data_IF_046414265551
#
_entry.id   IF_046414265551
#
_cell.length_a   1.000
_cell.length_b   1.000
_cell.length_c   1.000
_cell.angle_alpha   90.00
_cell.angle_beta   90.00
_cell.angle_gamma   90.00
#
_symmetry.space_group_name_H-M   'P 1'
#
loop_
_entity.id
_entity.type
_entity.pdbx_description
1 polymer ?
#
# COMPACT_ATOMS: atom_id res chain seq x y z
N UNK A 1 22.71 -28.62 18.85
CA UNK A 1 22.11 -27.26 18.47
C UNK A 1 21.02 -27.52 17.36
N UNK A 2 19.91 -27.30 17.77
CA UNK A 2 19.21 -27.22 16.17
C UNK A 2 19.16 -25.70 15.82
N UNK A 3 19.46 -25.61 14.38
CA UNK A 3 19.28 -24.48 13.82
C UNK A 3 17.94 -24.03 12.86
N UNK A 4 17.10 -23.51 14.14
CA UNK A 4 16.15 -22.77 13.74
C UNK A 4 16.05 -22.02 12.21
N UNK A 5 15.73 -22.82 10.74
CA UNK A 5 16.06 -22.10 9.66
C UNK A 5 14.30 -21.42 9.55
N UNK A 6 14.57 -19.97 9.22
CA UNK A 6 13.34 -19.51 9.58
C UNK A 6 13.14 -19.04 8.11
N UNK A 7 12.20 -19.65 7.23
CA UNK A 7 12.03 -19.77 5.90
C UNK A 7 11.28 -18.43 5.54
N UNK A 8 12.12 -17.81 4.60
CA UNK A 8 11.43 -16.40 4.00
C UNK A 8 10.27 -16.77 2.55
N UNK A 9 9.09 -17.21 3.60
CA UNK A 9 8.14 -17.31 2.35
C UNK A 9 7.59 -15.89 2.10
N UNK A 10 8.14 -14.86 2.20
CA UNK A 10 7.36 -13.64 1.92
C UNK A 10 6.93 -12.97 0.73
N UNK A 11 8.27 -12.78 0.01
CA UNK A 11 8.22 -12.08 -1.14
C UNK A 11 7.93 -12.77 -2.27
N UNK A 12 8.16 -14.15 -1.88
CA UNK A 12 8.15 -15.03 -3.53
C UNK A 12 6.52 -15.22 -4.06
N UNK A 13 5.72 -15.27 -3.00
CA UNK A 13 4.30 -15.48 -3.69
C UNK A 13 3.98 -15.00 -5.02
N UNK A 14 3.77 -13.27 -4.73
CA UNK A 14 2.87 -12.66 -5.56
C UNK A 14 3.79 -12.47 -6.85
N UNK A 15 5.32 -12.85 -6.84
CA UNK A 15 6.31 -12.58 -8.13
C UNK A 15 6.33 -14.02 -9.01
N UNK A 16 6.50 -14.89 -7.56
CA UNK A 16 5.65 -16.37 -8.10
C UNK A 16 4.36 -17.14 -9.27
N UNK A 17 3.15 -16.35 -8.87
CA UNK A 17 2.05 -16.32 -9.15
C UNK A 17 1.85 -15.58 -10.92
N UNK A 18 3.22 -14.49 -11.26
CA UNK A 18 2.72 -14.02 -12.55
C UNK A 18 3.60 -14.16 -13.39
N UNK A 19 2.45 -15.06 -14.14
CA UNK A 19 3.38 -15.41 -15.25
C UNK A 19 3.69 -14.31 -16.67
N UNK A 20 5.38 -14.30 -16.72
CA UNK A 20 6.02 -13.06 -17.40
C UNK A 20 6.10 -13.43 -18.67
N UNK A 21 5.41 -14.91 -19.01
CA UNK A 21 4.96 -15.12 -20.65
C UNK A 21 4.05 -14.73 -21.04
N UNK A 22 2.81 -14.33 -20.38
CA UNK A 22 1.92 -13.80 -20.43
C UNK A 22 2.17 -12.69 -21.04
N UNK A 23 1.26 -12.27 -22.63
CA UNK A 23 1.50 -11.27 -23.38
C UNK A 23 0.75 -9.98 -22.55
N UNK A 24 1.00 -8.62 -22.47
CA UNK A 24 1.11 -7.77 -22.07
C UNK A 24 -0.82 -7.29 -22.08
N UNK A 25 -0.80 -7.45 -23.50
CA UNK A 25 -2.38 -7.15 -23.54
C UNK A 25 -3.30 -8.07 -22.76
N UNK A 26 -2.71 -9.13 -22.48
CA UNK A 26 -3.98 -10.21 -21.62
C UNK A 26 -3.22 -9.74 -20.26
N UNK A 27 -2.49 -9.22 -19.66
CA UNK A 27 -2.33 -9.17 -18.42
C UNK A 27 -3.08 -7.81 -18.41
N UNK A 28 -3.26 -6.73 -19.00
CA UNK A 28 -4.64 -5.68 -19.05
C UNK A 28 -5.67 -6.04 -19.10
N UNK A 29 -6.28 -7.21 -19.95
CA UNK A 29 -7.44 -7.89 -19.69
C UNK A 29 -7.83 -8.61 -18.63
N UNK A 30 -7.11 -9.43 -17.90
CA UNK A 30 -7.30 -9.63 -16.74
C UNK A 30 -7.55 -8.68 -15.42
N UNK A 31 -6.56 -7.76 -15.66
CA UNK A 31 -6.44 -6.45 -14.75
C UNK A 31 -7.82 -5.85 -14.54
N UNK A 32 -8.36 -5.95 -16.08
CA UNK A 32 -9.98 -5.21 -15.57
C UNK A 32 -10.44 -5.73 -15.56
N UNK A 33 -10.91 -7.33 -15.67
CA UNK A 33 -12.07 -8.45 -15.03
C UNK A 33 -11.67 -8.06 -13.90
N UNK A 34 -10.39 -8.18 -12.82
CA UNK A 34 -10.47 -8.13 -11.25
C UNK A 34 -10.66 -6.99 -10.84
N UNK A 35 -10.46 -5.58 -11.41
CA UNK A 35 -11.01 -4.34 -11.09
C UNK A 35 -12.41 -4.16 -11.52
N UNK A 36 -13.27 -4.48 -12.36
CA UNK A 36 -14.81 -4.99 -11.97
C UNK A 36 -15.23 -5.72 -11.15
N UNK A 37 -14.58 -6.47 -10.92
CA UNK A 37 -14.60 -8.10 -9.73
C UNK A 37 -14.60 -6.93 -8.66
N UNK A 38 -13.85 -6.15 -8.36
CA UNK A 38 -13.38 -5.58 -7.04
C UNK A 38 -14.58 -4.17 -6.86
N UNK A 39 -15.99 -3.97 -7.87
CA UNK A 39 -16.32 -2.79 -8.02
C UNK A 39 -15.65 -1.75 -8.48
N UNK A 40 -14.60 -1.75 -9.48
CA UNK A 40 -13.99 -0.25 -9.65
C UNK A 40 -14.72 -0.22 -10.98
N UNK A 41 -15.37 1.45 -11.09
CA UNK A 41 -15.65 2.10 -11.70
C UNK A 41 -14.92 1.52 -13.09
N UNK A 42 -15.64 1.62 -14.21
CA UNK A 42 -15.18 1.51 -15.46
C UNK A 42 -14.01 2.84 -16.35
N UNK A 43 -14.29 3.70 -16.28
CA UNK A 43 -13.91 5.13 -15.72
C UNK A 43 -12.49 4.89 -15.33
N UNK A 44 -12.72 4.59 -14.13
CA UNK A 44 -11.31 5.00 -13.78
C UNK A 44 -10.47 3.80 -13.51
N UNK A 45 -10.97 2.29 -13.88
CA UNK A 45 -10.43 1.19 -14.29
C UNK A 45 -9.12 1.51 -15.78
N UNK A 46 -10.00 1.94 -16.47
CA UNK A 46 -9.11 2.25 -17.76
C UNK A 46 -8.20 3.55 -17.79
N UNK A 47 -8.52 4.36 -16.81
CA UNK A 47 -7.51 5.60 -16.52
C UNK A 47 -6.65 5.03 -15.44
N UNK A 48 -6.79 3.91 -14.96
CA UNK A 48 -5.42 3.08 -14.53
C UNK A 48 -4.43 2.23 -15.22
N UNK A 49 -5.47 1.58 -15.94
CA UNK A 49 -4.40 0.52 -17.57
C UNK A 49 -4.08 1.73 -18.21
N UNK A 50 -4.61 2.68 -18.90
CA UNK A 50 -3.69 3.50 -19.64
C UNK A 50 -2.95 4.44 -19.01
N UNK A 51 -2.56 4.60 -18.11
CA UNK A 51 -1.43 5.46 -17.37
C UNK A 51 -0.08 4.77 -17.86
N UNK A 52 0.70 5.20 -18.58
CA UNK A 52 1.83 4.81 -19.39
C UNK A 52 3.23 4.76 -18.21
N UNK A 53 2.89 5.16 -16.50
CA UNK A 53 4.38 5.04 -16.01
C UNK A 53 3.85 3.80 -14.91
N UNK A 54 2.64 3.33 -15.85
CA UNK A 54 2.24 2.07 -14.80
C UNK A 54 2.66 0.93 -15.69
N UNK A 55 3.60 0.12 -15.33
CA UNK A 55 3.95 -1.07 -16.45
C UNK A 55 3.12 -2.08 -16.18
N UNK A 56 2.21 -3.02 -17.37
CA UNK A 56 1.61 -4.51 -17.29
C UNK A 56 1.72 -5.05 -15.61
N UNK A 57 3.17 -4.81 -15.49
CA UNK A 57 3.80 -5.92 -14.34
C UNK A 57 3.34 -4.81 -13.09
N UNK A 58 3.35 -3.52 -12.92
CA UNK A 58 2.93 -2.94 -11.83
C UNK A 58 1.32 -2.77 -12.00
N UNK A 59 0.55 -2.74 -12.59
CA UNK A 59 -0.79 -3.00 -12.58
C UNK A 59 -1.47 -4.42 -11.86
N UNK A 60 -0.79 -5.34 -13.10
CA UNK A 60 -1.05 -6.54 -12.31
C UNK A 60 -0.49 -7.25 -10.65
N UNK A 61 0.62 -6.69 -10.25
CA UNK A 61 1.11 -6.43 -9.09
C UNK A 61 -0.16 -5.73 -8.14
N UNK A 62 -0.21 -4.33 -8.49
CA UNK A 62 -1.16 -3.36 -7.42
C UNK A 62 -2.57 -4.44 -7.91
N UNK A 63 -3.22 -4.66 -8.87
CA UNK A 63 -4.31 -5.28 -8.53
C UNK A 63 -4.52 -6.44 -8.19
N UNK A 64 -3.83 -7.55 -8.75
CA UNK A 64 -3.79 -8.33 -7.39
C UNK A 64 -3.54 -8.66 -5.86
N UNK A 65 -2.48 -7.32 -5.57
CA UNK A 65 -2.41 -6.91 -4.14
C UNK A 65 -3.79 -6.56 -3.51
N UNK A 66 -4.62 -5.86 -4.24
CA UNK A 66 -6.36 -5.30 -3.72
C UNK A 66 -6.94 -6.62 -4.28
N UNK A 67 -6.98 -7.47 -5.30
CA UNK A 67 -7.98 -8.53 -4.91
C UNK A 67 -7.62 -9.65 -3.63
N UNK A 68 -6.82 -9.56 -3.31
CA UNK A 68 -6.34 -11.09 -2.38
C UNK A 68 -6.96 -9.93 -0.83
N UNK A 69 -7.29 -8.64 -1.45
CA UNK A 69 -8.07 -8.27 -0.06
C UNK A 69 -9.81 -8.29 -0.39
N UNK A 70 -10.17 -9.50 -0.12
CA UNK A 70 -12.15 -9.40 -1.00
C UNK A 70 -13.02 -8.43 -0.10
N UNK A 71 -12.36 -8.66 1.40
CA UNK A 71 -13.30 -8.36 2.33
C UNK A 71 -13.01 -6.69 3.01
N UNK A 72 -11.87 -6.08 1.49
CA UNK A 72 -11.88 -4.51 1.95
C UNK A 72 -13.00 -3.97 1.11
N UNK A 73 -13.55 -2.86 1.49
CA UNK A 73 -14.62 -1.99 1.26
C UNK A 73 -13.45 -0.97 0.06
N UNK A 74 -14.27 -0.12 -0.44
CA UNK A 74 -13.43 1.31 -1.49
C UNK A 74 -12.07 0.96 -1.84
N UNK A 75 -11.94 -0.26 -2.42
CA UNK A 75 -10.30 -0.14 -3.34
C UNK A 75 -9.95 0.03 -4.11
N UNK A 76 -11.60 1.23 -4.99
CA UNK A 76 -11.51 1.92 -5.96
C UNK A 76 -10.68 3.54 -5.48
N UNK A 77 -10.65 3.57 -4.50
CA UNK A 77 -9.68 4.62 -3.32
C UNK A 77 -8.64 4.52 -3.95
N UNK A 78 -8.07 3.54 -3.16
CA UNK A 78 -6.65 3.17 -3.68
C UNK A 78 -6.14 2.87 -5.37
N UNK A 79 -7.48 2.99 -5.87
CA UNK A 79 -6.98 2.57 -7.81
C UNK A 79 -7.13 4.10 -8.56
N UNK A 80 -7.82 5.07 -8.04
CA UNK A 80 -7.66 6.43 -7.89
C UNK A 80 -6.46 6.88 -7.54
N UNK A 81 -6.07 6.42 -6.13
CA UNK A 81 -4.79 7.12 -5.94
C UNK A 81 -3.37 6.95 -6.51
N UNK A 82 -3.27 5.51 -7.86
CA UNK A 82 -2.60 4.91 -8.81
C UNK A 82 -2.86 5.71 -10.28
N UNK A 83 -3.98 6.07 -10.49
CA UNK A 83 -4.04 6.90 -11.52
C UNK A 83 -3.29 8.04 -11.01
N UNK A 84 -3.05 8.91 -9.99
CA UNK A 84 -2.12 9.97 -10.55
C UNK A 84 -0.55 9.77 -10.53
N UNK A 85 0.09 8.66 -11.16
CA UNK A 85 1.44 8.10 -11.32
C UNK A 85 1.87 8.96 -12.42
N UNK A 86 2.74 9.46 -11.92
CA UNK A 86 3.50 10.54 -13.29
C UNK A 86 5.20 10.19 -13.74
N UNK A 87 5.70 8.83 -12.70
CA UNK A 87 6.99 8.43 -12.95
C UNK A 87 6.90 7.16 -12.09
N UNK A 88 7.93 6.39 -13.20
CA UNK A 88 7.88 5.06 -12.38
C UNK A 88 8.44 4.74 -11.27
N UNK A 89 9.07 5.49 -10.62
CA UNK A 89 9.63 5.59 -9.24
C UNK A 89 8.55 5.79 -8.58
N UNK A 90 7.20 6.49 -9.25
CA UNK A 90 6.19 6.31 -8.05
C UNK A 90 5.33 4.98 -8.56
N UNK A 91 5.41 4.58 -9.54
CA UNK A 91 4.82 3.62 -10.14
C UNK A 91 5.40 2.55 -8.87
N UNK A 92 6.52 2.30 -9.18
CA UNK A 92 7.19 1.06 -7.97
C UNK A 92 6.55 1.56 -6.56
N UNK A 93 6.95 2.46 -6.22
CA UNK A 93 6.17 3.14 -4.68
C UNK A 93 4.97 2.81 -3.90
N UNK A 94 3.66 2.94 -5.30
CA UNK A 94 2.40 2.40 -5.42
C UNK A 94 2.25 0.84 -5.12
N UNK A 95 3.32 0.42 -5.87
CA UNK A 95 3.08 -1.12 -6.50
C UNK A 95 2.74 -1.19 -5.10
N UNK A 96 4.73 -1.64 -4.41
CA UNK A 96 4.97 -1.79 -3.08
C UNK A 96 4.16 -1.31 -2.14
N UNK A 97 3.32 -0.83 -2.28
CA UNK A 97 2.73 0.40 -1.06
C UNK A 97 1.21 -0.92 -1.13
N UNK A 98 0.65 -0.87 -2.55
CA UNK A 98 -0.10 -1.86 -2.13
C UNK A 98 0.20 -3.24 -1.72
N UNK A 99 0.85 -4.06 -1.67
CA UNK A 99 1.81 -5.25 -1.26
C UNK A 99 1.43 -4.99 0.34
N UNK A 100 2.34 -3.78 0.81
CA UNK A 100 2.20 -3.84 1.72
C UNK A 100 1.08 -3.49 2.50
N UNK A 101 -0.02 -2.95 2.23
CA UNK A 101 -1.57 -3.16 2.34
C UNK A 101 -2.00 -4.53 2.60
N UNK A 102 -1.87 -5.40 1.61
CA UNK A 102 -2.30 -6.96 1.27
C UNK A 102 -1.24 -7.99 2.57
N UNK A 103 -0.09 -7.32 2.80
CA UNK A 103 0.81 -8.16 3.83
C UNK A 103 -0.17 -7.56 5.07
N UNK A 104 -0.18 -6.44 5.50
CA UNK A 104 -0.87 -6.39 6.70
C UNK A 104 -2.50 -6.48 6.87
N UNK A 105 -3.41 -6.72 6.07
CA UNK A 105 -4.64 -7.06 5.65
C UNK A 105 -4.56 -8.09 6.24
N UNK A 106 -3.77 -9.10 5.82
CA UNK A 106 -3.32 -11.17 5.97
C UNK A 106 -2.74 -11.58 7.45
N UNK A 107 -1.50 -10.48 7.81
CA UNK A 107 -0.56 -10.74 9.25
C UNK A 107 -0.74 -9.87 10.42
N UNK A 108 -1.53 -8.75 10.33
CA UNK A 108 -0.90 -7.71 11.25
C UNK A 108 -3.15 -7.72 11.73
N UNK A 109 -3.43 -7.07 10.80
CA UNK A 109 -4.97 -6.59 11.45
C UNK A 109 -5.85 -6.61 9.82
N UNK A 110 -7.17 -7.31 10.01
CA UNK A 110 -8.29 -6.78 8.42
C UNK A 110 -8.10 -5.35 8.56
N UNK A 111 -7.92 -4.88 7.33
CA UNK A 111 -8.38 -3.37 6.89
C UNK A 111 -9.92 -4.06 6.25
N UNK A 112 -10.36 -3.39 6.94
CA UNK A 112 -12.04 -3.32 6.67
C UNK A 112 -12.48 -1.98 5.49
N UNK A 113 -11.68 -1.06 5.32
CA UNK A 113 -12.25 -0.05 3.63
C UNK A 113 -10.57 0.82 3.46
N UNK A 114 -10.21 1.47 2.34
CA UNK A 114 -9.64 2.65 1.97
C UNK A 114 -9.90 3.58 2.13
N UNK A 115 -9.60 4.85 3.10
CA UNK A 115 -9.89 5.96 3.40
C UNK A 115 -9.03 7.39 2.68
N UNK A 116 -9.30 7.96 1.84
CA UNK A 116 -8.96 9.16 1.53
C UNK A 116 -8.23 10.25 2.18
N UNK A 117 -7.13 10.51 2.94
CA UNK A 117 -6.54 11.57 3.52
C UNK A 117 -5.29 12.57 3.14
N UNK A 118 -6.32 13.64 2.73
CA UNK A 118 -5.37 14.71 1.89
C UNK A 118 -5.50 14.16 0.86
N UNK A 119 -4.27 14.24 -0.28
CA UNK A 119 -3.64 13.15 -1.49
C UNK A 119 -3.38 11.81 -1.08
N UNK A 120 -3.41 11.35 -0.38
CA UNK A 120 -2.95 10.44 0.31
C UNK A 120 -4.34 9.12 0.69
N UNK A 121 -3.53 7.54 0.61
CA UNK A 121 -5.05 6.43 0.59
C UNK A 121 -3.96 5.83 2.40
N UNK A 122 -5.04 5.29 2.83
CA UNK A 122 -5.13 4.71 4.40
C UNK A 122 -5.98 3.55 4.17
N UNK A 123 -5.06 2.69 5.16
CA UNK A 123 -6.06 1.25 5.41
C UNK A 123 -6.63 1.80 6.81
N UNK A 124 -8.18 1.34 6.72
CA UNK A 124 -8.58 1.55 8.02
C UNK A 124 -9.23 -0.22 8.53
N UNK A 125 -8.58 -0.22 9.85
CA UNK A 125 -8.43 -1.40 10.24
C UNK A 125 -9.80 -1.43 10.84
N UNK A 126 -10.28 -3.13 11.63
CA UNK A 126 -10.89 -3.50 12.36
C UNK A 126 -11.29 -2.77 13.59
N UNK A 127 -10.05 -2.21 14.47
CA UNK A 127 -9.81 -1.77 15.66
C UNK A 127 -9.96 -0.08 15.20
N UNK A 128 -9.82 0.28 14.24
CA UNK A 128 -10.57 1.73 13.15
C UNK A 128 -9.62 2.42 13.48
N UNK A 129 -8.26 1.81 13.16
CA UNK A 129 -6.67 2.45 13.23
C UNK A 129 -6.59 2.73 11.44
N UNK A 130 -5.98 4.31 11.36
CA UNK A 130 -5.66 4.50 10.31
C UNK A 130 -4.38 4.29 10.22
N UNK A 131 -4.08 3.01 8.81
CA UNK A 131 -2.61 3.17 8.62
C UNK A 131 -2.37 2.76 7.12
N UNK A 132 -0.68 3.74 7.23
CA UNK A 132 0.04 3.99 5.92
C UNK A 132 0.48 3.59 6.00
N UNK A 133 0.96 2.88 4.72
CA UNK A 133 2.37 1.98 4.33
C UNK A 133 3.34 3.03 3.14
N UNK A 134 4.38 2.97 3.51
CA UNK A 134 5.49 3.87 3.07
C UNK A 134 6.40 2.77 2.54
N UNK A 135 6.82 2.29 1.89
CA UNK A 135 7.60 1.89 1.38
C UNK A 135 9.24 2.47 0.58
N UNK A 136 9.60 2.88 1.74
CA UNK A 136 10.97 4.05 1.91
C UNK A 136 11.88 3.49 2.44
N UNK A 137 13.10 3.97 1.89
CA UNK A 137 14.43 3.00 2.73
C UNK A 137 14.58 4.10 4.01
N UNK A 138 14.22 5.57 3.77
CA UNK A 138 14.12 6.74 4.55
C UNK A 138 12.72 7.37 4.38
N UNK A 139 12.28 7.61 5.78
CA UNK A 139 11.38 8.54 5.83
C UNK A 139 11.13 9.26 6.63
N UNK A 140 11.73 11.14 6.00
CA UNK A 140 11.92 12.32 6.54
C UNK A 140 11.23 13.01 6.28
N UNK A 141 10.96 14.13 7.25
CA UNK A 141 10.09 14.86 7.68
C UNK A 141 10.17 15.97 6.69
N UNK A 142 9.11 16.04 5.45
CA UNK A 142 8.98 17.26 4.45
C UNK A 142 7.58 17.85 3.93
N UNK A 143 7.27 18.72 3.89
CA UNK A 143 6.43 19.97 3.44
C UNK A 143 4.72 18.42 3.41
N UNK A 144 5.49 17.41 2.50
CA UNK A 144 4.63 16.97 2.03
C UNK A 144 4.14 16.29 3.56
N UNK A 145 4.65 15.98 4.67
CA UNK A 145 4.27 15.08 5.17
C UNK A 145 3.96 15.64 6.64
N UNK A 146 4.21 16.56 6.93
CA UNK A 146 3.41 17.62 7.90
C UNK A 146 2.21 17.88 7.26
N UNK A 147 1.60 18.29 5.79
CA UNK A 147 0.58 18.20 5.32
C UNK A 147 -0.32 17.32 5.07
N UNK A 148 0.47 16.13 4.80
CA UNK A 148 -0.27 14.88 5.34
C UNK A 148 -1.01 14.47 6.53
N UNK A 149 -0.02 14.60 7.46
CA UNK A 149 -0.37 14.55 8.91
C UNK A 149 -1.40 16.04 9.84
N UNK A 150 -1.30 16.83 9.15
CA UNK A 150 -2.14 18.30 9.75
C UNK A 150 -3.74 17.13 8.59
N UNK A 151 -3.78 16.58 7.78
CA UNK A 151 -5.11 16.31 6.94
C UNK A 151 -5.35 14.97 7.66
N UNK A 152 -4.45 14.35 8.19
CA UNK A 152 -4.86 13.31 9.25
C UNK A 152 -5.17 13.41 10.34
N UNK A 153 -5.02 14.44 10.97
CA UNK A 153 -5.35 15.10 12.47
C UNK A 153 -6.72 15.30 12.20
N UNK A 154 -7.28 16.23 11.22
CA UNK A 154 -8.69 16.70 10.40
C UNK A 154 -9.31 15.39 9.98
N UNK A 155 -8.61 14.02 10.02
CA UNK A 155 -9.09 13.31 9.19
C UNK A 155 -9.84 12.11 10.26
N UNK A 156 -8.74 11.99 11.65
CA UNK A 156 -9.28 11.06 12.60
C UNK A 156 -10.26 11.59 13.56
N UNK A 157 -10.84 12.62 14.05
CA UNK A 157 -12.17 12.73 14.31
C UNK A 157 -13.83 12.22 13.20
N UNK A 158 -12.97 13.10 11.86
CA UNK A 158 -14.40 12.74 10.98
C UNK A 158 -14.87 11.03 11.02
N UNK A 159 -13.91 10.73 10.78
CA UNK A 159 -13.73 9.30 10.34
C UNK A 159 -13.90 8.00 11.78
N UNK A 160 -14.50 8.85 12.79
CA UNK A 160 -14.09 8.32 13.94
C UNK A 160 -13.36 7.46 14.64
N UNK A 161 -12.38 7.81 14.04
CA UNK A 161 -10.40 6.69 13.53
C UNK A 161 -10.19 6.97 14.97
N UNK A 162 -9.91 5.53 15.82
CA UNK A 162 -9.25 6.03 17.36
C UNK A 162 -7.52 5.98 17.57
N UNK A 163 -6.82 6.36 16.61
CA UNK A 163 -6.11 6.26 16.28
C UNK A 163 -4.94 5.92 14.44
N UNK A 164 -3.42 6.78 14.31
CA UNK A 164 -3.08 6.40 13.14
C UNK A 164 -1.48 6.08 13.28
N UNK A 165 -1.19 5.13 12.19
CA UNK A 165 -0.14 4.41 12.12
C UNK A 165 0.37 4.56 10.63
N UNK A 166 2.05 4.63 11.09
CA UNK A 166 2.81 4.60 9.79
C UNK A 166 3.52 3.55 9.62
N UNK A 167 3.48 2.51 8.56
CA UNK A 167 4.20 2.04 8.22
C UNK A 167 5.59 2.01 7.42
N UNK A 168 6.70 1.72 7.81
CA UNK A 168 8.00 2.06 6.30
C UNK A 168 8.57 0.86 6.41
N UNK A 169 9.40 0.63 5.53
CA UNK A 169 10.16 -0.51 5.13
C UNK A 169 11.90 -0.16 6.06
N UNK A 170 12.07 1.28 5.60
CA UNK A 170 13.61 1.30 6.40
C UNK A 170 13.15 2.38 7.18
N UNK A 171 14.00 3.07 7.80
CA UNK A 171 14.13 3.70 8.98
C UNK A 171 13.03 5.28 8.77
N UNK A 172 13.24 5.94 9.60
CA UNK A 172 12.23 7.37 10.23
C UNK A 172 13.68 8.37 10.21
N UNK A 173 14.24 9.49 9.76
CA UNK A 173 14.91 10.43 10.30
C UNK A 173 14.28 10.83 11.26
N UNK A 174 15.47 11.31 13.11
CA UNK A 174 14.93 11.64 13.72
C UNK A 174 14.35 13.05 14.11
N UNK A 175 14.39 13.68 12.92
CA UNK A 175 12.57 14.84 12.70
C UNK A 175 11.40 14.12 12.46
N UNK A 176 11.70 13.42 11.60
CA UNK A 176 10.66 12.74 11.00
C UNK A 176 9.34 12.06 12.87
N UNK A 177 10.14 10.87 13.14
CA UNK A 177 10.08 10.68 14.26
C UNK A 177 10.05 11.53 15.45
N UNK A 178 10.22 12.35 15.80
CA UNK A 178 9.82 13.59 16.72
C UNK A 178 8.29 14.21 16.42
N UNK A 179 8.82 14.52 15.04
CA UNK A 179 7.22 15.20 14.19
C UNK A 179 5.98 14.26 14.15
N UNK A 180 6.16 13.26 14.30
CA UNK A 180 5.15 12.21 13.97
C UNK A 180 4.27 11.40 15.83
N UNK A 181 5.59 12.06 16.53
CA UNK A 181 5.02 11.30 17.59
C UNK A 181 4.24 12.24 18.72
N UNK A 182 4.58 13.82 18.61
CA UNK A 182 4.41 14.89 18.57
C UNK A 182 2.94 15.41 18.01
N UNK A 183 2.46 14.61 17.49
CA UNK A 183 0.96 14.35 16.83
C UNK A 183 0.12 12.79 17.10
N UNK A 184 1.36 12.23 18.21
CA UNK A 184 0.38 10.80 18.57
C UNK A 184 0.29 10.04 17.30
N UNK A 185 1.15 10.15 16.38
CA UNK A 185 0.90 8.97 15.14
C UNK A 185 2.36 8.06 15.65
N UNK A 186 1.69 6.92 15.45
CA UNK A 186 2.86 5.48 15.79
C UNK A 186 3.53 4.69 14.57
N UNK A 187 4.69 4.95 15.08
CA UNK A 187 5.49 4.58 13.69
C UNK A 187 5.94 3.13 13.47
N UNK A 188 6.05 2.46 12.77
CA UNK A 188 6.80 1.33 12.64
C UNK A 188 7.80 1.40 11.63
N UNK A 189 9.52 1.58 11.87
CA UNK A 189 9.69 1.39 10.65
C UNK A 189 10.28 -0.13 10.91
N UNK A 190 11.32 -0.22 9.64
CA UNK A 190 12.04 -1.73 9.24
C UNK A 190 10.89 -2.48 9.01
N UNK A 191 9.60 -2.01 8.54
CA UNK A 191 8.84 -3.40 8.19
C UNK A 191 8.55 -4.51 7.25
N UNK A 192 10.04 -4.05 6.41
CA UNK A 192 9.76 -4.75 5.17
C UNK A 192 10.03 -6.56 5.35
N UNK A 193 10.70 -6.99 6.44
CA UNK A 193 10.75 -8.12 7.06
C UNK A 193 9.19 -8.80 6.76
N UNK A 194 8.57 -7.87 7.50
CA UNK A 194 7.30 -8.03 7.89
C UNK A 194 6.20 -7.90 6.59
N UNK A 195 6.04 -7.16 6.00
CA UNK A 195 4.86 -6.56 4.67
C UNK A 195 4.97 -6.94 3.52
N UNK A 196 6.53 -6.80 3.24
CA UNK A 196 6.89 -7.51 1.43
C UNK A 196 7.34 -8.57 2.01
N UNK A 197 8.15 -8.97 3.24
CA UNK A 197 8.98 -10.43 3.14
C UNK A 197 10.58 -9.65 2.56
N UNK A 198 11.52 -10.46 3.53
CA UNK A 198 13.23 -10.38 3.44
C UNK A 198 13.57 -11.46 2.71
N UNK A 199 14.53 -10.97 1.65
CA UNK A 199 15.29 -11.37 2.19
C UNK A 199 16.46 -10.64 2.09
N UNK A 200 17.03 -9.58 3.76
CA UNK A 200 18.31 -9.13 3.35
C UNK A 200 18.80 -9.55 2.76
N UNK A 201 19.51 -8.81 1.60
CA UNK A 201 20.87 -9.29 1.06
C UNK A 201 22.16 -8.22 2.26
#
# INVERSE_FOLDING_TARGET
>A
AVGVGVSAAGTSKWLTDMDVAVPPADLRRQNREKLTAMGVPDDLAEAFINNGNLSPVHQTLTVSALAAMPKTANRDAFVAFATLTDTEDLALFRERMALMFSAFNSRIEHIVRFERVGRFVAGRTTANTLVFCFPLDCLAWTRTMASLSTHLQAALPRLNASKAEIWTTGVLTPLAARSFASLSIATHPNSAATLLGGSVR
#
